data_IF_504549529587
#
_entry.id   IF_504549529587
#
_cell.length_a   1.000
_cell.length_b   1.000
_cell.length_c   1.000
_cell.angle_alpha   90.00
_cell.angle_beta   90.00
_cell.angle_gamma   90.00
#
_symmetry.space_group_name_H-M   'P 1'
#
loop_
_entity.id
_entity.type
_entity.pdbx_description
1 polymer ?
#
# COMPACT_ATOMS: atom_id res chain seq x y z
N UNK A 1 33.37 -10.37 20.41
CA UNK A 1 34.00 -9.09 20.09
C UNK A 1 32.79 -8.58 19.04
N UNK A 2 32.01 -7.38 19.54
CA UNK A 2 30.99 -6.65 19.06
C UNK A 2 31.00 -5.29 18.45
N UNK A 3 31.08 -5.53 17.30
CA UNK A 3 31.47 -4.40 16.18
C UNK A 3 30.89 -2.92 16.88
N UNK A 4 31.52 -2.14 17.11
CA UNK A 4 31.12 -0.77 17.52
C UNK A 4 30.32 -0.27 15.91
N UNK A 5 29.34 0.12 16.31
CA UNK A 5 28.43 0.78 15.44
C UNK A 5 29.50 2.51 15.21
N UNK A 6 30.22 2.89 13.42
CA UNK A 6 30.81 4.59 13.57
C UNK A 6 29.14 4.72 14.01
N UNK A 7 29.82 6.15 14.90
CA UNK A 7 28.48 7.22 14.97
C UNK A 7 28.28 7.79 13.82
N UNK A 8 26.85 7.71 13.52
CA UNK A 8 26.87 8.47 12.77
C UNK A 8 26.32 10.11 12.35
N UNK A 9 26.46 10.42 11.10
CA UNK A 9 27.02 11.70 10.68
C UNK A 9 25.97 12.47 11.69
N UNK A 10 26.09 13.97 12.12
CA UNK A 10 24.93 14.85 12.62
C UNK A 10 24.26 14.85 12.22
N UNK A 11 23.38 14.85 12.54
CA UNK A 11 21.70 15.15 11.55
C UNK A 11 21.64 16.70 11.54
N UNK A 12 20.70 17.08 10.47
CA UNK A 12 20.13 18.55 10.54
C UNK A 12 19.36 18.92 11.92
N UNK A 13 19.95 20.16 12.25
CA UNK A 13 19.30 20.71 13.74
C UNK A 13 17.97 20.19 13.62
N UNK A 14 17.52 19.44 15.09
CA UNK A 14 16.24 19.50 14.62
C UNK A 14 15.84 18.13 14.20
N UNK A 15 16.64 17.14 14.07
CA UNK A 15 16.62 15.79 13.84
C UNK A 15 16.16 14.40 14.87
N UNK A 16 15.43 14.29 15.03
CA UNK A 16 14.84 13.45 16.37
C UNK A 16 15.57 11.69 15.89
N UNK A 17 15.67 11.81 14.61
CA UNK A 17 16.13 10.04 14.27
C UNK A 17 16.65 10.64 12.82
N UNK A 18 16.74 8.53 12.29
CA UNK A 18 16.59 8.44 11.06
C UNK A 18 15.53 8.58 10.27
N UNK A 19 15.29 9.25 9.24
CA UNK A 19 14.71 9.80 7.94
C UNK A 19 14.66 9.25 6.81
N UNK A 20 13.43 9.77 6.49
CA UNK A 20 13.03 9.17 5.09
C UNK A 20 12.88 10.04 4.18
N UNK A 21 13.15 10.48 2.99
CA UNK A 21 13.08 11.49 1.67
C UNK A 21 11.58 11.10 1.39
N UNK A 22 10.74 12.05 1.30
CA UNK A 22 9.14 12.22 1.22
C UNK A 22 8.90 12.10 -0.47
N UNK A 23 10.16 11.97 -0.96
CA UNK A 23 9.55 11.73 -2.64
C UNK A 23 9.67 9.73 -2.69
N UNK A 24 10.30 9.14 -1.98
CA UNK A 24 9.94 7.91 -1.89
C UNK A 24 8.70 7.19 -1.72
N UNK A 25 8.38 8.03 -0.86
CA UNK A 25 6.63 7.62 -0.87
C UNK A 25 5.63 7.24 -2.46
N UNK A 26 6.02 7.93 -3.07
CA UNK A 26 5.25 7.64 -4.56
C UNK A 26 5.93 6.39 -5.34
N UNK A 27 6.75 5.66 -5.60
CA UNK A 27 7.37 4.42 -5.81
C UNK A 27 6.88 3.45 -4.66
N UNK A 28 6.85 3.66 -3.39
CA UNK A 28 6.45 2.89 -2.46
C UNK A 28 4.21 2.63 -3.15
N UNK A 29 3.47 3.92 -3.40
CA UNK A 29 2.63 3.71 -4.16
C UNK A 29 2.56 2.84 -5.32
N UNK A 30 3.70 3.59 -6.40
CA UNK A 30 3.07 2.61 -7.55
C UNK A 30 3.32 1.37 -7.12
N UNK A 31 4.55 0.70 -6.53
CA UNK A 31 4.53 -0.61 -6.28
C UNK A 31 3.31 -1.21 -5.11
N UNK A 32 2.61 -0.63 -4.54
CA UNK A 32 1.49 -0.88 -4.21
C UNK A 32 0.29 -1.40 -4.72
N UNK A 33 0.38 -0.11 -6.26
CA UNK A 33 -0.91 -0.23 -7.14
C UNK A 33 -0.43 -1.57 -7.93
N UNK A 34 0.27 -1.14 -8.58
CA UNK A 34 0.91 -2.48 -9.56
C UNK A 34 0.70 -4.29 -8.81
N UNK A 35 0.89 -4.36 -7.46
CA UNK A 35 0.73 -5.38 -6.79
C UNK A 35 -0.91 -5.82 -6.38
N UNK A 36 -1.73 -4.45 -6.16
CA UNK A 36 -3.24 -4.46 -6.04
C UNK A 36 -3.80 -4.98 -7.35
N UNK A 37 -3.33 -4.41 -8.36
CA UNK A 37 -4.14 -5.05 -9.83
C UNK A 37 -3.87 -6.12 -10.00
N UNK A 38 -2.22 -6.71 -9.99
CA UNK A 38 -2.32 -8.42 -10.61
C UNK A 38 -2.55 -8.99 -9.39
N UNK A 39 -2.72 -8.70 -8.28
CA UNK A 39 -3.48 -9.63 -7.19
C UNK A 39 -5.02 -9.71 -7.54
N UNK A 40 -5.65 -8.55 -8.03
CA UNK A 40 -6.97 -8.49 -7.88
C UNK A 40 -7.11 -9.63 -9.80
N UNK A 41 -6.15 -9.49 -10.79
CA UNK A 41 -5.98 -10.57 -11.92
C UNK A 41 -5.79 -11.86 -11.68
N UNK A 42 -4.95 -12.07 -10.78
CA UNK A 42 -5.00 -13.48 -10.31
C UNK A 42 -5.85 -13.96 -9.24
N UNK A 43 -6.84 -13.32 -8.85
CA UNK A 43 -8.02 -13.85 -7.87
C UNK A 43 -9.08 -13.74 -8.99
N UNK A 44 -9.57 -13.27 -9.87
CA UNK A 44 -10.56 -13.49 -10.75
C UNK A 44 -10.63 -12.92 -11.93
N UNK A 45 -11.07 -13.62 -13.15
CA UNK A 45 -11.27 -13.16 -14.38
C UNK A 45 -11.88 -11.68 -15.01
N UNK A 46 -11.25 -11.17 -14.84
CA UNK A 46 -10.98 -9.46 -14.93
C UNK A 46 -10.75 -9.37 -16.80
N UNK A 47 -11.42 -8.63 -17.53
CA UNK A 47 -11.57 -8.12 -18.71
C UNK A 47 -10.34 -7.18 -18.61
N UNK A 48 -10.02 -7.34 -20.35
CA UNK A 48 -8.55 -6.57 -20.13
C UNK A 48 -8.86 -5.00 -20.03
N UNK A 49 -10.38 -4.64 -20.59
CA UNK A 49 -10.35 -3.23 -20.43
C UNK A 49 -10.71 -2.86 -18.43
N UNK A 50 -11.41 -3.53 -17.76
CA UNK A 50 -11.37 -3.14 -16.46
C UNK A 50 -9.78 -3.29 -15.84
N UNK A 51 -9.24 -4.12 -16.37
CA UNK A 51 -7.98 -3.61 -16.25
C UNK A 51 -6.76 -2.51 -16.35
N UNK A 52 -7.09 -2.59 -18.01
CA UNK A 52 -6.94 -0.83 -17.98
C UNK A 52 -7.72 0.69 -17.45
N UNK A 53 -8.28 0.21 -17.17
CA UNK A 53 -9.45 1.75 -15.84
C UNK A 53 -8.73 1.38 -14.98
N UNK A 54 -8.36 0.22 -14.16
CA UNK A 54 -7.74 0.06 -13.02
C UNK A 54 -6.29 0.39 -13.22
N UNK A 55 -5.63 0.04 -13.83
CA UNK A 55 -4.14 0.83 -14.36
C UNK A 55 -4.20 2.51 -14.69
N UNK A 56 -5.00 2.69 -15.13
CA UNK A 56 -5.16 4.56 -15.81
C UNK A 56 -5.68 4.76 -14.29
N UNK A 57 -6.84 4.13 -13.21
CA UNK A 57 -6.72 4.91 -11.73
C UNK A 57 -5.59 4.88 -11.03
N UNK A 58 -5.06 3.80 -10.53
CA UNK A 58 -3.90 3.75 -10.23
C UNK A 58 -2.92 4.64 -10.16
N UNK A 59 -2.51 4.57 -11.85
CA UNK A 59 -1.08 5.41 -12.58
C UNK A 59 -1.78 7.19 -11.79
N UNK A 60 -3.15 7.62 -11.87
CA UNK A 60 -3.29 8.71 -11.77
C UNK A 60 -3.66 8.78 -10.22
N UNK A 61 -3.45 8.10 -9.26
CA UNK A 61 -3.32 7.75 -7.93
C UNK A 61 -2.03 8.23 -7.60
N UNK A 62 -0.52 7.80 -8.27
CA UNK A 62 0.84 8.03 -7.89
C UNK A 62 1.04 9.35 -8.72
N UNK A 63 0.35 9.53 -9.70
CA UNK A 63 0.33 11.16 -10.41
C UNK A 63 0.18 12.21 -9.09
N UNK A 64 -1.22 11.76 -8.55
CA UNK A 64 -1.96 12.71 -8.06
C UNK A 64 -2.94 12.11 -6.31
N UNK A 65 -1.93 11.73 -5.46
CA UNK A 65 -2.09 11.41 -4.35
C UNK A 65 -3.04 11.87 -3.21
N UNK A 66 -3.59 13.07 -3.90
CA UNK A 66 -3.99 14.06 -2.82
C UNK A 66 -5.41 14.34 -3.66
N UNK A 67 -5.83 13.65 -4.74
CA UNK A 67 -7.16 13.84 -5.37
C UNK A 67 -8.24 12.09 -4.88
N UNK A 68 -9.12 12.26 -5.70
CA UNK A 68 -9.90 10.63 -5.17
C UNK A 68 -9.22 9.98 -6.50
N UNK A 69 -8.34 9.93 -7.18
CA UNK A 69 -7.87 8.73 -8.00
C UNK A 69 -7.73 7.48 -7.37
N UNK A 70 -7.17 7.55 -5.69
CA UNK A 70 -6.59 6.23 -5.19
C UNK A 70 -8.29 5.44 -4.76
N UNK A 71 -9.50 6.45 -4.32
CA UNK A 71 -10.69 5.95 -3.88
C UNK A 71 -11.01 5.24 -5.23
N UNK A 72 -11.20 5.70 -6.24
CA UNK A 72 -11.29 5.57 -7.18
C UNK A 72 -10.70 4.07 -7.61
N UNK A 73 -9.93 3.71 -7.69
CA UNK A 73 -8.74 3.27 -8.17
C UNK A 73 -8.85 1.68 -7.50
N UNK A 74 -9.05 1.65 -5.91
CA UNK A 74 -9.73 0.69 -5.00
C UNK A 74 -11.21 0.40 -5.14
N UNK A 75 -12.22 1.46 -5.48
CA UNK A 75 -13.46 0.82 -5.53
C UNK A 75 -13.42 -0.10 -7.16
N UNK A 76 -12.99 0.38 -8.09
CA UNK A 76 -12.65 -0.69 -9.00
C UNK A 76 -12.25 -1.84 -8.81
N UNK A 77 -11.43 -2.11 -7.95
CA UNK A 77 -10.44 -3.35 -7.45
C UNK A 77 -11.64 -4.02 -6.40
N UNK A 78 -12.46 -3.54 -5.43
CA UNK A 78 -13.08 -3.94 -5.08
C UNK A 78 -14.73 -4.45 -5.80
N UNK A 79 -14.81 -3.79 -6.73
CA UNK A 79 -16.01 -4.05 -7.85
C UNK A 79 -15.93 -5.37 -8.20
N UNK A 80 -14.06 -5.66 -8.89
CA UNK A 80 -13.78 -6.83 -9.78
C UNK A 80 -14.07 -8.01 -8.62
N UNK A 81 -13.43 -8.17 -7.31
CA UNK A 81 -13.92 -8.56 -6.48
C UNK A 81 -15.28 -9.44 -5.80
N UNK A 82 -15.98 -8.19 -5.89
CA UNK A 82 -17.63 -8.60 -5.88
C UNK A 82 -18.04 -9.12 -7.50
N UNK A 83 -17.56 -9.63 -8.13
CA UNK A 83 -17.52 -10.26 -9.80
C UNK A 83 -16.87 -11.84 -9.59
N UNK A 84 -15.87 -11.77 -8.74
CA UNK A 84 -15.87 -13.08 -8.84
C UNK A 84 -16.65 -14.41 -7.62
N UNK A 85 -16.32 -15.30 -8.30
CA UNK A 85 -16.60 -16.66 -8.15
C UNK A 85 -16.44 -17.37 -6.87
N UNK A 86 -16.56 -16.52 -6.20
CA UNK A 86 -15.92 -16.79 -4.62
C UNK A 86 -14.84 -17.34 -3.85
N UNK A 87 -14.25 -17.66 -4.96
CA UNK A 87 -13.36 -18.59 -4.54
C UNK A 87 -12.29 -17.77 -3.28
N UNK A 88 -11.85 -18.56 -2.24
CA UNK A 88 -11.31 -17.84 -1.49
C UNK A 88 -9.56 -18.41 -1.12
N UNK A 89 -9.03 -17.94 -2.05
CA UNK A 89 -7.05 -17.97 -2.25
C UNK A 89 -6.08 -17.27 -2.07
N UNK A 90 -5.08 -17.54 -2.06
CA UNK A 90 -4.00 -17.05 -1.67
C UNK A 90 -3.68 -15.53 -2.50
N UNK A 91 -4.70 -15.20 -3.46
CA UNK A 91 -4.63 -14.19 -4.39
C UNK A 91 -5.47 -13.00 -3.71
N UNK A 92 -6.46 -13.48 -3.13
CA UNK A 92 -7.16 -12.62 -1.90
C UNK A 92 -6.70 -12.01 -1.04
N UNK A 93 -6.16 -13.01 -0.17
CA UNK A 93 -4.80 -12.43 0.72
C UNK A 93 -3.91 -11.05 0.23
N UNK A 94 -3.10 -11.47 -1.04
CA UNK A 94 -2.47 -10.55 -1.76
C UNK A 94 -3.22 -9.26 -1.90
N UNK A 95 -4.43 -9.30 -2.68
CA UNK A 95 -5.25 -8.42 -2.51
C UNK A 95 -5.59 -7.47 -1.78
N UNK A 96 -6.15 -8.08 -0.62
CA UNK A 96 -6.47 -7.50 0.77
C UNK A 96 -4.95 -6.32 1.32
N UNK A 97 -3.65 -6.82 0.81
CA UNK A 97 -3.05 -6.47 1.49
C UNK A 97 -2.56 -5.40 0.59
N UNK A 98 -2.65 -5.57 -0.84
CA UNK A 98 -2.21 -4.65 -2.33
C UNK A 98 -3.48 -3.12 -1.75
N UNK A 99 -4.37 -3.32 -1.86
CA UNK A 99 -5.69 -2.57 -1.14
C UNK A 99 -5.27 -1.53 -0.15
N UNK A 100 -5.11 -2.27 1.13
CA UNK A 100 -4.73 -1.89 2.25
C UNK A 100 -3.29 -1.17 2.30
N UNK A 101 -1.90 -1.29 1.37
CA UNK A 101 -0.81 -1.16 1.35
C UNK A 101 -0.57 0.81 0.49
N UNK A 102 -1.95 0.36 -0.95
CA UNK A 102 -2.23 1.39 -1.86
C UNK A 102 -3.17 2.42 -0.70
N UNK A 103 -3.72 2.34 -0.18
CA UNK A 103 -4.11 3.39 0.64
C UNK A 103 -3.48 4.01 1.63
N UNK A 104 -2.60 3.48 2.41
CA UNK A 104 -1.65 3.99 3.39
C UNK A 104 -0.40 4.63 2.84
N UNK A 105 -0.07 4.02 1.82
CA UNK A 105 1.21 4.86 0.83
C UNK A 105 0.17 6.14 0.50
N UNK A 106 -0.61 5.85 -0.42
CA UNK A 106 -1.64 6.98 -0.83
C UNK A 106 -2.00 8.33 0.44
N UNK A 107 -2.27 8.12 1.07
CA UNK A 107 -2.43 8.75 2.61
C UNK A 107 -1.54 9.59 2.94
N UNK A 108 0.00 8.75 2.78
CA UNK A 108 1.08 9.45 3.46
C UNK A 108 1.39 10.22 2.11
N UNK A 109 1.58 9.81 0.79
CA UNK A 109 1.93 10.52 -0.04
C UNK A 109 1.29 11.74 -0.63
N UNK A 110 -0.06 11.90 -0.11
CA UNK A 110 -0.80 13.20 -0.28
C UNK A 110 -0.41 13.99 0.62
N UNK A 111 -0.10 13.99 1.91
CA UNK A 111 0.00 14.84 2.85
C UNK A 111 1.83 15.54 3.18
N UNK A 112 2.50 14.39 2.82
CA UNK A 112 3.94 14.59 2.61
C UNK A 112 4.91 15.04 1.31
N UNK A 113 5.70 16.40 1.95
CA UNK A 113 5.74 17.10 0.05
C UNK A 113 7.17 16.01 -0.49
N UNK A 114 7.18 16.01 -1.58
CA UNK A 114 8.01 15.29 -2.09
C UNK A 114 9.56 15.54 -1.92
N UNK A 115 9.64 16.83 -1.88
CA UNK A 115 11.23 17.37 -1.52
C UNK A 115 11.35 17.87 -0.07
N UNK A 116 10.31 16.76 1.02
CA UNK A 116 10.68 17.04 2.70
C UNK A 116 11.48 15.54 2.75
N UNK A 117 11.78 15.52 4.28
CA UNK A 117 12.32 14.57 4.59
C UNK A 117 11.37 14.19 5.78
N UNK A 118 10.90 12.89 6.30
CA UNK A 118 9.99 12.50 7.15
C UNK A 118 10.72 11.42 7.85
N UNK A 119 10.68 11.53 9.03
CA UNK A 119 11.30 11.18 10.06
C UNK A 119 10.44 9.93 10.67
N UNK A 120 11.34 8.40 10.96
CA UNK A 120 10.60 7.33 11.03
C UNK A 120 9.60 7.42 12.15
N UNK A 121 10.03 7.93 13.24
CA UNK A 121 9.43 7.88 14.34
C UNK A 121 7.75 8.71 13.80
N UNK A 122 7.75 9.42 12.79
CA UNK A 122 6.38 10.12 12.51
C UNK A 122 5.61 9.32 11.74
N UNK A 123 6.27 8.43 10.76
CA UNK A 123 5.73 6.96 10.21
C UNK A 123 4.95 6.20 11.30
N UNK A 124 5.30 5.79 12.23
CA UNK A 124 5.59 4.53 13.18
C UNK A 124 3.90 4.37 13.69
N UNK A 125 3.09 4.88 14.11
CA UNK A 125 1.99 4.69 14.24
C UNK A 125 0.79 4.87 13.24
N UNK A 126 1.56 4.97 11.99
CA UNK A 126 0.39 4.77 11.27
C UNK A 126 1.14 3.26 10.33
N UNK A 127 2.28 2.98 10.64
CA UNK A 127 2.81 1.39 10.34
C UNK A 127 2.48 0.62 11.39
N UNK A 128 2.26 1.17 12.46
CA UNK A 128 1.80 0.35 13.68
C UNK A 128 0.23 -0.33 13.55
N UNK A 129 -1.00 0.86 12.76
CA UNK A 129 -2.09 0.42 12.87
C UNK A 129 -2.34 -0.13 11.56
N UNK A 130 -1.62 0.17 10.30
CA UNK A 130 -1.54 -0.44 9.43
C UNK A 130 -1.33 -2.39 9.48
N UNK A 131 -0.09 -2.59 10.46
CA UNK A 131 0.37 -3.68 10.99
C UNK A 131 -0.60 -4.67 11.51
N UNK A 132 -0.93 -3.90 12.82
CA UNK A 132 -1.84 -4.74 13.20
C UNK A 132 -3.67 -4.50 12.17
N UNK A 133 -4.27 -3.81 11.63
CA UNK A 133 -5.26 -3.89 11.09
C UNK A 133 -4.95 -5.14 9.91
N UNK A 134 -4.06 -4.99 9.07
CA UNK A 134 -3.57 -6.22 8.23
C UNK A 134 -3.54 -7.68 9.06
N UNK A 135 -2.79 -8.04 9.79
CA UNK A 135 -2.37 -8.83 10.64
C UNK A 135 -4.23 -9.57 10.93
N UNK A 136 -5.13 -8.58 11.63
CA UNK A 136 -6.46 -9.18 11.56
C UNK A 136 -7.24 -9.54 10.40
N UNK A 137 -6.86 -8.80 9.17
CA UNK A 137 -7.46 -8.84 7.69
C UNK A 137 -6.78 -10.43 7.48
N UNK A 138 -6.05 -10.50 7.46
CA UNK A 138 -5.03 -11.57 6.96
C UNK A 138 -6.01 -12.92 7.80
N UNK A 139 -6.05 -12.64 9.00
CA UNK A 139 -6.50 -13.79 9.96
C UNK A 139 -7.70 -14.05 9.45
N UNK A 140 -8.99 -13.08 8.74
CA UNK A 140 -10.00 -13.17 8.97
C UNK A 140 -9.89 -14.25 7.20
N UNK A 141 -9.47 -13.98 6.15
CA UNK A 141 -8.84 -14.34 4.94
C UNK A 141 -8.36 -15.63 4.98
N UNK A 142 -7.36 -15.83 6.21
CA UNK A 142 -6.94 -17.23 6.19
C UNK A 142 -8.09 -18.64 7.02
N UNK A 143 -9.00 -17.85 7.92
CA UNK A 143 -10.03 -18.09 8.40
C UNK A 143 -11.17 -18.20 7.65
N UNK A 144 -11.61 -17.55 6.75
CA UNK A 144 -12.32 -17.72 5.66
C UNK A 144 -12.23 -19.03 4.48
N UNK A 145 -11.05 -19.11 3.96
CA UNK A 145 -10.34 -19.87 3.22
C UNK A 145 -10.19 -21.61 4.09
N UNK A 146 -9.73 -21.50 4.72
CA UNK A 146 -10.04 -22.52 5.58
C UNK A 146 -11.64 -23.47 6.27
N UNK A 147 -12.53 -22.42 6.08
CA UNK A 147 -13.36 -22.85 5.92
C UNK A 147 -14.81 -23.00 4.64
N UNK A 148 -13.54 -22.44 3.43
CA UNK A 148 -14.31 -22.76 2.15
C UNK A 148 -14.15 -24.82 1.71
#
# INVERSE_FOLDING_TARGET
MTAAAAPGAPGAPGALGPALPGWALRPALAASVVVTVLAVAGWTPVSPVVLAVALLAGGSATALPASHATTAFLAVCALCGLAADGAITGWLSLAVLGAHATHVTASLAAVVPPRSTVEWAALLPSLRRFAVAQAAGQLLVLLAWALS
#
